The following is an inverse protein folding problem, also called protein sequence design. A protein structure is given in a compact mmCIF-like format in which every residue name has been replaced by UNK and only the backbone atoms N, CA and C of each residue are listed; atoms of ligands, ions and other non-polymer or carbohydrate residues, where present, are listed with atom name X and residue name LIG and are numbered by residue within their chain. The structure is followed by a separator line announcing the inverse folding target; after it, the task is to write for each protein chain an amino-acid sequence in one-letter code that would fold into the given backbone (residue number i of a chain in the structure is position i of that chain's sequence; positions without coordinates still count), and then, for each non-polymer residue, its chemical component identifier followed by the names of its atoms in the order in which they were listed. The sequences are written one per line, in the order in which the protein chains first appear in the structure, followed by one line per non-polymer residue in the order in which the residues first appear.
data_IF_054824269287
#
_entry.id   IF_054824269287
#
_cell.length_a   1.000
_cell.length_b   1.000
_cell.length_c   1.000
_cell.angle_alpha   90.00
_cell.angle_beta   90.00
_cell.angle_gamma   90.00
#
_symmetry.space_group_name_H-M   'P 1'
#
loop_
_entity.id
_entity.type
_entity.pdbx_description
1 polymer ?
#
# COMPACT_ATOMS: atom_id res chain seq x y z
N UNK A 1 -34.37 6.14 -2.55
CA UNK A 1 -33.70 6.61 -3.72
C UNK A 1 -32.58 5.44 -3.40
N UNK A 2 -32.49 4.53 -4.62
CA UNK A 2 -32.00 3.97 -4.68
C UNK A 2 -30.58 4.21 -5.55
N UNK A 3 -29.71 5.05 -4.49
CA UNK A 3 -28.30 5.57 -5.24
C UNK A 3 -27.58 4.12 -5.44
N UNK A 4 -27.42 4.04 -6.74
CA UNK A 4 -26.88 2.80 -7.43
C UNK A 4 -25.26 3.03 -7.20
N UNK A 5 -24.71 2.53 -6.17
CA UNK A 5 -23.66 2.19 -5.74
C UNK A 5 -22.60 2.05 -6.92
N UNK A 6 -22.53 2.82 -7.90
CA UNK A 6 -21.98 2.54 -9.37
C UNK A 6 -20.44 2.89 -8.83
N UNK A 7 -19.37 1.37 -8.68
CA UNK A 7 -17.93 1.57 -8.38
C UNK A 7 -17.38 1.75 -9.81
N UNK A 8 -16.95 2.60 -9.89
CA UNK A 8 -16.45 3.43 -10.63
C UNK A 8 -14.52 2.46 -10.89
N UNK A 9 -14.52 1.43 -11.67
CA UNK A 9 -13.09 0.77 -11.86
C UNK A 9 -11.43 1.37 -11.90
N UNK A 10 -12.09 2.58 -12.95
CA UNK A 10 -11.24 2.99 -12.83
C UNK A 10 -9.91 4.44 -11.58
N UNK A 11 -11.39 4.64 -10.65
CA UNK A 11 -11.10 5.00 -9.51
C UNK A 11 -10.41 4.31 -8.56
N UNK A 12 -10.93 2.90 -8.52
CA UNK A 12 -9.74 1.58 -7.94
C UNK A 12 -8.36 1.78 -8.45
N UNK A 13 -8.32 1.93 -9.80
CA UNK A 13 -7.05 1.77 -10.48
C UNK A 13 -6.55 2.99 -9.43
N UNK A 14 -6.89 3.93 -9.56
CA UNK A 14 -6.13 5.37 -8.99
C UNK A 14 -5.23 5.04 -7.39
N UNK A 15 -6.66 4.37 -6.45
CA UNK A 15 -6.57 4.07 -5.42
C UNK A 15 -5.46 2.82 -5.08
N UNK A 16 -5.30 1.83 -5.87
CA UNK A 16 -4.23 1.16 -6.15
C UNK A 16 -2.77 1.25 -6.26
N UNK A 17 -2.98 2.22 -7.68
CA UNK A 17 -1.36 3.28 -7.34
C UNK A 17 -1.11 4.34 -6.68
N UNK A 18 -1.87 4.57 -5.49
CA UNK A 18 -2.12 5.24 -4.74
C UNK A 18 -1.15 4.56 -3.25
N UNK A 19 -1.26 3.54 -2.94
CA UNK A 19 -1.32 2.05 -2.31
C UNK A 19 0.72 1.83 -2.42
N UNK A 20 0.78 1.79 -4.22
CA UNK A 20 2.33 1.28 -4.00
C UNK A 20 2.87 2.21 -3.68
N UNK A 21 2.60 4.00 -3.97
CA UNK A 21 3.76 5.03 -3.97
C UNK A 21 3.35 4.79 -1.96
N UNK A 22 2.47 4.43 -1.47
CA UNK A 22 2.49 4.48 0.24
C UNK A 22 3.73 3.49 0.53
N UNK A 23 3.40 2.52 -0.30
CA UNK A 23 4.74 1.16 -0.06
C UNK A 23 6.10 1.19 -0.20
N UNK A 24 6.51 2.76 -1.10
CA UNK A 24 7.67 2.94 -1.56
C UNK A 24 8.04 3.82 -0.34
N UNK A 25 6.79 4.70 -0.23
CA UNK A 25 7.40 5.86 1.38
C UNK A 25 7.84 5.28 1.91
N UNK A 26 7.02 4.26 2.44
CA UNK A 26 7.44 3.69 3.86
C UNK A 26 8.33 2.91 4.19
N UNK A 27 8.81 2.09 2.73
CA UNK A 27 10.43 1.59 2.41
C UNK A 27 11.49 2.62 2.24
N UNK A 28 11.34 3.51 1.49
CA UNK A 28 12.36 4.82 1.96
C UNK A 28 12.61 5.47 3.75
N UNK A 29 11.15 5.74 4.13
CA UNK A 29 11.72 6.09 5.21
C UNK A 29 11.96 5.15 5.85
N UNK A 30 12.13 3.46 6.00
CA UNK A 30 12.21 2.53 6.79
C UNK A 30 13.91 2.52 6.56
N UNK A 31 14.38 2.61 5.02
CA UNK A 31 15.76 2.55 4.49
C UNK A 31 16.35 3.91 5.35
N UNK A 32 16.04 5.08 5.08
CA UNK A 32 16.46 6.15 5.97
C UNK A 32 17.43 6.64 7.12
N UNK A 33 17.09 5.75 8.01
CA UNK A 33 17.89 5.45 9.23
C UNK A 33 18.32 4.15 9.74
N UNK A 34 18.20 3.41 8.42
CA UNK A 34 19.31 2.31 8.67
C UNK A 34 20.72 2.91 8.91
N UNK A 35 21.68 2.37 10.23
CA UNK A 35 22.78 2.12 10.53
C UNK A 35 22.81 3.11 11.47
N UNK A 36 21.87 4.37 11.60
CA UNK A 36 22.32 5.39 12.89
C UNK A 36 22.63 4.83 13.81
N UNK A 37 22.60 3.90 14.54
CA UNK A 37 22.96 3.03 15.48
C UNK A 37 24.61 2.96 15.38
N UNK A 38 25.14 2.49 14.55
CA UNK A 38 26.51 2.61 14.28
C UNK A 38 27.04 3.61 13.99
N UNK A 39 26.46 4.83 13.29
CA UNK A 39 27.04 5.97 13.47
C UNK A 39 26.95 6.63 14.53
N UNK A 40 26.19 6.53 15.66
CA UNK A 40 26.10 6.88 16.92
C UNK A 40 27.21 6.37 17.58
N UNK A 41 27.46 5.01 17.77
CA UNK A 41 28.67 4.44 18.84
C UNK A 41 30.18 4.63 17.55
N UNK A 42 30.25 4.96 16.61
CA UNK A 42 30.96 5.73 16.07
C UNK A 42 31.56 7.24 16.09
N UNK A 43 30.75 7.49 16.33
CA UNK A 43 30.71 9.44 16.42
C UNK A 43 30.88 9.68 17.95
N UNK A 44 30.13 8.81 19.17
CA UNK A 44 30.22 9.03 20.50
C UNK A 44 30.84 8.18 20.98
N UNK A 45 31.05 7.01 20.82
CA UNK A 45 31.57 5.93 21.71
C UNK A 45 30.70 5.57 22.73
N UNK A 46 31.47 5.11 23.71
CA UNK A 46 31.15 3.64 24.81
C UNK A 46 30.13 5.16 25.71
N UNK A 47 30.36 6.59 25.62
CA UNK A 47 29.79 7.18 26.53
C UNK A 47 28.15 7.37 26.13
N UNK A 48 27.82 7.14 24.66
CA UNK A 48 26.43 7.01 24.66
C UNK A 48 26.00 5.80 24.31
N UNK A 49 26.28 4.53 25.13
CA UNK A 49 26.10 3.39 25.04
C UNK A 49 24.81 2.99 25.45
N UNK A 50 24.15 3.54 26.66
CA UNK A 50 22.60 3.14 26.99
C UNK A 50 21.75 4.04 26.09
N UNK A 51 22.39 5.11 25.09
CA UNK A 51 21.40 5.39 24.14
C UNK A 51 21.35 4.92 23.01
N UNK A 52 21.88 4.30 22.40
CA UNK A 52 22.71 3.25 21.22
C UNK A 52 22.20 2.43 21.68
N UNK A 53 22.09 1.79 22.64
CA UNK A 53 21.15 0.14 23.31
C UNK A 53 19.45 0.50 23.17
N UNK A 54 18.64 1.59 22.93
CA UNK A 54 17.66 2.14 22.95
C UNK A 54 17.31 2.11 21.67
N UNK A 55 18.35 3.27 20.80
CA UNK A 55 18.57 3.53 19.84
C UNK A 55 17.99 2.28 18.49
N UNK A 56 18.90 1.35 18.15
CA UNK A 56 18.87 0.23 17.56
C UNK A 56 18.03 -0.40 18.18
N UNK A 57 17.45 -0.38 19.13
CA UNK A 57 15.78 -1.12 19.34
C UNK A 57 14.48 -0.68 18.62
N UNK A 58 14.59 0.77 19.01
CA UNK A 58 13.77 1.29 18.08
C UNK A 58 13.68 1.71 17.01
N UNK A 59 15.01 1.43 15.97
CA UNK A 59 15.26 1.19 14.55
C UNK A 59 14.96 0.04 14.13
N UNK A 60 15.19 -1.22 14.87
CA UNK A 60 14.86 -2.64 14.41
C UNK A 60 13.15 -2.79 14.73
N UNK A 61 12.43 -2.22 15.41
CA UNK A 61 10.56 -2.00 15.44
C UNK A 61 10.32 -1.61 14.12
N UNK A 62 10.85 -0.32 14.36
CA UNK A 62 10.63 0.51 13.16
C UNK A 62 11.02 0.02 12.16
N UNK A 63 12.10 -0.98 11.49
CA UNK A 63 12.22 -1.93 10.52
C UNK A 63 11.00 -2.67 10.33
N UNK A 64 10.49 -3.48 11.47
CA UNK A 64 9.94 -4.45 11.51
C UNK A 64 8.58 -3.92 11.13
N UNK A 65 8.20 -2.55 11.63
CA UNK A 65 6.47 -2.03 11.56
C UNK A 65 6.53 -1.80 9.71
N UNK A 66 7.75 -0.64 9.51
CA UNK A 66 7.64 -0.66 7.87
C UNK A 66 8.12 -1.83 7.07
N UNK A 67 8.23 -2.65 7.08
CA UNK A 67 8.45 -4.25 6.72
C UNK A 67 6.72 -4.59 6.44
N UNK A 68 6.14 -4.10 7.37
CA UNK A 68 4.24 -4.97 7.57
C UNK A 68 3.56 -3.42 6.80
N UNK A 69 3.76 -2.38 6.72
CA UNK A 69 2.85 -1.86 6.23
C UNK A 69 3.08 -1.27 4.99
N UNK A 70 4.86 -1.23 4.18
CA UNK A 70 5.27 -1.78 2.78
C UNK A 70 4.13 -3.00 2.23
N UNK A 71 4.03 -4.50 2.88
CA UNK A 71 3.73 -5.90 2.55
C UNK A 71 1.73 -4.88 2.47
N UNK A 72 1.50 -4.07 3.46
CA UNK A 72 -0.53 -4.55 3.55
C UNK A 72 -0.88 -3.56 2.57
N UNK A 73 0.15 -2.68 2.61
CA UNK A 73 0.21 -1.61 1.35
C UNK A 73 0.30 -1.75 -0.12
N UNK A 74 1.06 -3.12 -0.34
CA UNK A 74 0.67 -3.89 -1.67
C UNK A 74 -0.09 -4.91 -1.67
N UNK A 75 -0.71 -5.63 -0.37
CA UNK A 75 -1.52 -6.16 -0.47
C UNK A 75 -3.65 -5.38 -0.77
N UNK A 76 -3.34 -4.27 -0.30
CA UNK A 76 -4.41 -3.26 -0.39
C UNK A 76 -4.22 -2.93 -2.17
N UNK A 77 -3.44 -2.88 -2.50
CA UNK A 77 -3.32 -2.32 -4.12
C UNK A 77 -3.83 -3.32 -5.06
N UNK A 78 -3.14 -4.75 -4.50
CA UNK A 78 -3.62 -5.76 -5.61
C UNK A 78 -4.98 -5.98 -5.15
N UNK A 79 -5.76 -6.11 -3.76
CA UNK A 79 -7.29 -6.25 -3.94
C UNK A 79 -7.50 -5.03 -4.20
N UNK A 80 -7.53 -3.68 -4.93
CA UNK A 80 -7.97 -2.79 -5.40
C UNK A 80 -8.21 -3.16 -6.97
N UNK A 81 -6.91 -3.54 -7.31
CA UNK A 81 -7.02 -4.08 -8.80
C UNK A 81 -8.00 -5.21 -9.34
N UNK A 82 -8.04 -6.55 -8.00
CA UNK A 82 -8.59 -7.40 -8.33
C UNK A 82 -10.64 -7.01 -8.57
N UNK A 83 -10.96 -6.34 -7.20
CA UNK A 83 -12.08 -5.48 -7.30
C UNK A 83 -12.40 -4.82 -8.70
N UNK A 84 -11.14 -3.71 -9.17
CA UNK A 84 -11.47 -3.08 -10.35
C UNK A 84 -11.99 -3.96 -11.69
N UNK A 85 -11.12 -5.15 -12.09
CA UNK A 85 -11.78 -6.34 -12.42
C UNK A 85 -12.89 -6.77 -12.28
N UNK A 86 -13.28 -7.36 -11.45
CA UNK A 86 -14.43 -7.76 -11.63
C UNK A 86 -15.81 -7.00 -11.39
N UNK A 87 -15.49 -5.34 -11.13
CA UNK A 87 -16.73 -4.64 -11.57
C UNK A 87 -16.57 -4.61 -12.91
N UNK A 88 -15.23 -4.37 -13.91
CA UNK A 88 -15.34 -4.05 -14.98
C UNK A 88 -16.32 -5.21 -15.72
N UNK A 89 -15.82 -6.64 -15.51
CA UNK A 89 -16.13 -7.71 -16.60
C UNK A 89 -17.98 -7.74 -15.74
N UNK A 90 -18.26 -7.28 -14.71
CA UNK A 90 -19.73 -7.59 -14.49
C UNK A 90 -20.49 -6.52 -15.28
N UNK A 91 -20.11 -4.73 -15.73
CA UNK A 91 -20.40 -4.26 -16.33
C UNK A 91 -20.66 -4.39 -18.03
N UNK A 92 -19.26 -5.23 -18.18
CA UNK A 92 -19.39 -5.47 -19.91
C UNK A 92 -20.32 -6.74 -20.14
N UNK A 93 -20.65 -7.73 -18.79
CA UNK A 93 -21.93 -8.98 -19.09
C UNK A 93 -23.01 -7.94 -19.08
N UNK A 94 -23.25 -7.51 -18.31
CA UNK A 94 -24.74 -6.40 -18.58
C UNK A 94 -25.20 -5.63 -20.07
N UNK A 95 -23.86 -5.02 -20.06
CA UNK A 95 -24.27 -4.21 -21.50
C UNK A 95 -24.24 -5.17 -22.57
N UNK A 96 -23.81 -6.11 -22.43
CA UNK A 96 -23.92 -7.49 -23.38
C UNK A 96 -25.11 -7.80 -23.74
N UNK A 97 -25.88 -8.27 -22.49
CA UNK A 97 -27.45 -8.53 -22.25
C UNK A 97 -28.28 -7.28 -22.40
N UNK A 98 -28.00 -5.71 -22.23
CA UNK A 98 -28.45 -4.88 -22.70
C UNK A 98 -28.73 -4.87 -24.37
N UNK A 99 -27.26 -5.12 -25.05
CA UNK A 99 -27.66 -5.30 -26.32
C UNK A 99 -28.60 -6.19 -26.77
N UNK A 100 -28.03 -7.62 -26.49
CA UNK A 100 -28.95 -8.70 -27.21
C UNK A 100 -30.86 -8.08 -26.81
N UNK A 101 -31.25 -7.82 -25.40
CA UNK A 101 -32.59 -7.39 -25.46
C UNK A 101 -33.22 -6.22 -26.19
N UNK A 102 -32.06 -5.02 -26.61
CA UNK A 102 -32.41 -4.01 -27.71
C UNK A 102 -32.90 -4.89 -29.03
N UNK A 103 -31.91 -5.38 -29.82
CA UNK A 103 -31.76 -5.97 -30.96
C UNK A 103 -33.08 -7.51 -31.11
N UNK A 104 -33.45 -7.32 -30.00
CA UNK A 104 -34.24 -8.82 -30.04
C UNK A 104 -36.01 -8.16 -29.87
N UNK A 105 -35.99 -6.79 -30.06
CA UNK A 105 -37.56 -6.60 -29.58
C UNK A 105 -37.32 -5.43 -31.50
#
# INVERSE_FOLDING_TARGET
MSDSLAVNPEFLGVLATAQDQAATYVQSATEAVAGIGEDVETTHGSYTSKFNTTLTALVTIRNSVGTSLYTLAGEVASNLRIAAKAYSEADDVLAKVVERIKFSS
#
